data_IF_504944594883
#
_entry.id   IF_504944594883
#
_cell.length_a   1.000
_cell.length_b   1.000
_cell.length_c   1.000
_cell.angle_alpha   90.00
_cell.angle_beta   90.00
_cell.angle_gamma   90.00
#
_symmetry.space_group_name_H-M   'P 1'
#
loop_
_entity.id
_entity.type
_entity.pdbx_description
1 polymer ?
#
# COMPACT_ATOMS: atom_id res chain seq x y z
N UNK A 1 0.64 8.23 -6.26
CA UNK A 1 1.73 8.56 -5.56
C UNK A 1 3.08 7.72 -5.84
N UNK A 2 3.91 7.84 -6.31
CA UNK A 2 5.37 6.75 -6.15
C UNK A 2 6.26 6.60 -5.24
N UNK A 3 6.56 6.10 -4.40
CA UNK A 3 7.31 5.95 -3.21
C UNK A 3 8.23 5.16 -3.82
N UNK A 4 9.78 5.17 -3.63
CA UNK A 4 11.53 4.53 -3.95
C UNK A 4 11.18 3.51 -2.70
N UNK A 5 10.93 4.02 -1.44
CA UNK A 5 10.62 2.89 -0.28
C UNK A 5 9.76 3.03 0.85
N UNK A 6 9.34 1.72 1.00
CA UNK A 6 8.01 2.31 2.09
C UNK A 6 8.60 2.37 4.03
N UNK A 7 10.20 2.65 3.82
CA UNK A 7 10.64 3.33 4.76
C UNK A 7 10.27 4.42 5.97
N UNK A 8 9.47 5.15 5.16
CA UNK A 8 9.26 6.48 5.38
C UNK A 8 7.52 6.10 5.98
N UNK A 9 7.05 4.69 5.62
CA UNK A 9 5.67 4.32 6.01
C UNK A 9 5.60 3.90 7.54
N UNK A 10 4.49 3.57 7.86
CA UNK A 10 3.96 3.04 8.72
C UNK A 10 3.56 1.61 9.07
N UNK A 11 3.82 0.45 8.60
CA UNK A 11 3.26 -1.25 8.79
C UNK A 11 1.75 -0.94 10.02
N UNK A 12 0.98 -1.80 9.46
CA UNK A 12 -0.17 -1.56 9.97
C UNK A 12 -0.86 -3.14 9.69
N UNK A 13 -1.52 -3.97 10.51
CA UNK A 13 -2.56 -4.68 10.11
C UNK A 13 -4.43 -4.08 9.41
N UNK A 14 -4.61 -4.29 8.82
CA UNK A 14 -5.90 -3.69 8.33
C UNK A 14 -6.88 -4.52 7.97
N UNK A 15 -8.01 -4.69 8.72
CA UNK A 15 -9.10 -5.92 8.94
C UNK A 15 -10.22 -5.06 8.13
N UNK A 16 -10.11 -5.84 6.92
CA UNK A 16 -11.04 -5.95 5.74
C UNK A 16 -12.05 -7.26 6.39
N UNK A 17 -12.80 -6.97 4.74
CA UNK A 17 -14.13 -8.12 4.89
C UNK A 17 -13.24 -9.08 4.07
N UNK A 18 -12.27 -9.39 3.91
CA UNK A 18 -11.56 -10.69 2.97
C UNK A 18 -10.37 -11.15 3.92
N UNK A 19 -10.14 -10.36 5.05
CA UNK A 19 -9.27 -11.24 6.63
C UNK A 19 -8.46 -9.71 7.44
N UNK A 20 -7.20 -10.27 7.72
CA UNK A 20 -6.09 -9.42 8.02
C UNK A 20 -5.78 -9.33 7.15
N UNK A 21 -5.06 -7.89 6.72
CA UNK A 21 -4.36 -7.67 5.36
C UNK A 21 -3.52 -6.71 5.62
N UNK A 22 -2.05 -7.00 4.88
CA UNK A 22 -0.82 -5.75 5.28
C UNK A 22 -1.18 -4.39 4.53
N UNK A 23 -1.27 -3.16 5.52
CA UNK A 23 -1.18 -1.99 5.09
C UNK A 23 -0.12 -1.00 5.48
N UNK A 24 0.03 -0.22 5.15
CA UNK A 24 0.42 1.08 5.53
C UNK A 24 -0.34 2.20 6.22
N UNK A 25 0.08 3.10 6.82
CA UNK A 25 -0.07 4.77 6.92
C UNK A 25 0.86 5.74 6.42
N UNK A 26 0.46 6.53 5.12
CA UNK A 26 1.08 7.65 4.96
C UNK A 26 0.19 8.55 4.44
N UNK A 27 1.18 10.39 4.90
CA UNK A 27 0.00 10.89 5.38
C UNK A 27 -1.15 11.11 5.87
N UNK A 28 -0.68 10.53 6.82
CA UNK A 28 -2.63 10.21 7.65
C UNK A 28 -3.36 9.44 7.08
N UNK A 29 -3.22 8.58 5.89
CA UNK A 29 -4.35 7.66 5.34
C UNK A 29 -3.53 6.54 5.19
N UNK A 30 -4.67 5.22 5.06
CA UNK A 30 -4.42 4.28 5.14
C UNK A 30 -4.19 3.55 3.86
N UNK A 31 -3.32 2.77 3.96
CA UNK A 31 -3.54 2.19 2.36
C UNK A 31 -3.06 0.46 3.03
N UNK A 32 -4.22 -0.55 1.97
CA UNK A 32 -4.01 -2.01 1.71
C UNK A 32 -2.94 -2.51 0.25
N UNK A 33 -2.21 -2.77 0.94
CA UNK A 33 -1.67 -4.04 -0.62
C UNK A 33 -2.73 -4.97 -1.68
N UNK A 34 -2.74 -3.91 -2.86
CA UNK A 34 -3.15 -4.63 -3.47
C UNK A 34 -2.56 -5.82 -4.51
N UNK A 35 -2.15 -5.35 -5.35
CA UNK A 35 -1.85 -6.29 -6.27
C UNK A 35 0.13 -6.03 -6.56
N UNK A 36 0.92 -6.99 -6.94
CA UNK A 36 2.32 -6.98 -7.58
C UNK A 36 2.00 -6.55 -9.09
N UNK A 37 3.60 -5.82 -9.27
CA UNK A 37 3.97 -5.81 -10.99
C UNK A 37 4.89 -6.30 -11.08
N UNK A 38 5.24 -6.45 -12.19
CA UNK A 38 7.42 -6.59 -12.62
C UNK A 38 7.60 -5.30 -13.19
N UNK A 39 6.52 -4.22 -13.26
CA UNK A 39 7.66 -3.19 -14.17
C UNK A 39 6.99 -2.22 -13.30
N UNK A 40 7.34 -1.20 -13.41
CA UNK A 40 6.26 0.66 -12.56
C UNK A 40 5.50 0.78 -13.69
N UNK A 41 5.37 0.66 -14.89
CA UNK A 41 4.73 1.13 -16.10
C UNK A 41 3.26 -0.03 -16.11
N UNK A 42 3.66 -0.80 -15.46
CA UNK A 42 2.70 -1.90 -15.80
C UNK A 42 1.72 -1.84 -14.48
N UNK A 43 1.99 -1.04 -13.06
CA UNK A 43 1.64 -0.73 -12.28
C UNK A 43 0.86 0.70 -12.24
N UNK A 44 1.68 2.00 -13.24
CA UNK A 44 0.89 2.96 -13.54
C UNK A 44 -0.35 2.39 -14.08
N UNK A 45 -0.54 1.73 -15.49
CA UNK A 45 -1.66 2.10 -15.82
C UNK A 45 -2.83 0.80 -15.00
N UNK A 46 -2.24 0.17 -14.53
CA UNK A 46 -2.85 -0.70 -13.45
C UNK A 46 -4.44 0.59 -12.42
N UNK A 47 -2.96 1.40 -12.02
CA UNK A 47 -3.51 2.38 -11.21
C UNK A 47 -4.65 3.43 -11.76
N UNK A 48 -4.60 3.45 -12.87
CA UNK A 48 -5.40 4.32 -13.90
C UNK A 48 -7.07 4.51 -13.27
N UNK A 49 -7.61 3.10 -13.54
CA UNK A 49 -9.21 3.03 -13.19
C UNK A 49 -9.33 3.57 -11.75
N UNK A 50 -8.08 3.34 -10.67
CA UNK A 50 -8.61 3.71 -9.64
C UNK A 50 -8.60 5.46 -9.43
N UNK A 51 -7.29 5.53 -10.08
CA UNK A 51 -7.47 6.82 -9.81
C UNK A 51 -8.51 7.84 -10.75
N UNK A 52 -9.51 7.60 -11.48
CA UNK A 52 -10.22 7.80 -12.02
C UNK A 52 -11.97 7.53 -11.63
N UNK A 53 -11.60 6.84 -10.76
CA UNK A 53 -12.69 6.26 -9.63
C UNK A 53 -12.48 7.30 -8.62
N UNK A 54 -11.07 8.20 -8.22
CA UNK A 54 -11.39 9.12 -7.23
C UNK A 54 -10.61 8.47 -6.14
N UNK A 55 -9.95 7.12 -5.98
CA UNK A 55 -9.83 6.52 -4.95
C UNK A 55 -7.97 7.07 -5.52
N UNK A 56 -7.52 6.94 -3.86
CA UNK A 56 -5.66 7.44 -3.93
C UNK A 56 -5.04 5.88 -3.79
N UNK A 57 -4.22 6.59 -4.97
CA UNK A 57 -3.27 5.44 -4.76
C UNK A 57 -1.31 5.71 -4.31
N UNK A 58 -1.22 4.46 -3.92
CA UNK A 58 0.68 4.67 -3.73
C UNK A 58 1.12 3.32 -4.62
N UNK A 59 2.42 3.36 -4.91
CA UNK A 59 3.17 2.69 -5.95
C UNK A 59 4.62 2.52 -5.30
N UNK A 60 4.56 1.64 -4.69
CA UNK A 60 6.11 1.26 -3.74
C UNK A 60 7.01 0.11 -4.36
N UNK A 61 8.34 -0.09 -4.37
CA UNK A 61 8.31 -1.16 -4.63
C UNK A 61 8.84 -2.34 -3.48
N UNK A 62 8.99 -3.84 -3.75
CA UNK A 62 8.54 -5.04 -3.08
C UNK A 62 9.64 -5.71 -3.15
N UNK A 63 11.02 -6.03 -3.15
CA UNK A 63 11.75 -6.94 -3.74
C UNK A 63 12.17 -6.16 -5.10
N UNK A 64 11.80 -7.22 -6.06
CA UNK A 64 12.37 -7.01 -7.87
C UNK A 64 11.09 -6.93 -8.37
N UNK A 65 9.93 -6.44 -8.03
CA UNK A 65 8.62 -5.87 -8.37
C UNK A 65 8.40 -4.75 -7.24
N UNK A 66 6.81 -4.02 -8.13
CA UNK A 66 5.91 -2.95 -7.37
C UNK A 66 4.83 -3.50 -7.35
N UNK A 67 4.37 -3.05 -6.28
CA UNK A 67 3.21 -3.49 -5.14
C UNK A 67 2.42 -2.15 -5.78
N UNK A 68 1.29 -2.30 -5.47
CA UNK A 68 0.15 -0.93 -5.47
C UNK A 68 -0.59 -1.49 -4.38
N UNK A 69 -0.76 -0.22 -3.81
CA UNK A 69 -1.22 0.51 -2.11
C UNK A 69 -2.34 0.90 -2.58
N UNK A 70 -3.84 0.60 -2.21
CA UNK A 70 -5.47 1.17 -2.48
C UNK A 70 -5.37 1.75 -1.17
N UNK A 71 -5.68 2.86 -1.04
CA UNK A 71 -6.49 3.68 0.27
C UNK A 71 -7.84 3.03 0.30
N UNK A 72 -7.78 2.72 2.05
CA UNK A 72 -8.69 2.15 2.11
C UNK A 72 -9.59 3.50 3.07
N UNK A 73 -11.12 3.63 3.17
CA UNK A 73 -12.06 4.43 3.62
C UNK A 73 -12.45 3.77 5.45
N UNK A 74 -11.95 4.15 5.98
CA UNK A 74 -12.56 3.67 7.04
C UNK A 74 -11.85 2.42 8.06
N UNK A 75 -9.80 2.54 7.74
CA UNK A 75 -9.58 1.12 8.24
C UNK A 75 -10.27 1.27 9.51
N UNK A 76 -10.39 -0.48 10.13
CA UNK A 76 -10.56 -0.97 11.59
C UNK A 76 -8.78 -1.51 11.48
N UNK A 77 -8.20 -0.03 11.58
CA UNK A 77 -6.34 -0.10 12.07
C UNK A 77 -6.63 -1.24 12.89
N UNK A 78 -5.72 -2.21 12.84
CA UNK A 78 -5.18 -3.61 13.61
C UNK A 78 -4.03 -3.10 14.49
N UNK A 79 -3.45 -4.24 14.96
CA UNK A 79 -1.79 -4.00 15.70
C UNK A 79 -1.19 -3.10 14.36
N UNK A 80 -0.43 -2.17 15.12
CA UNK A 80 0.82 -1.75 14.75
C UNK A 80 1.84 -2.84 14.57
N UNK A 81 2.26 -3.12 13.17
CA UNK A 81 3.79 -4.27 13.18
C UNK A 81 4.93 -3.45 12.81
N UNK A 82 5.38 -2.78 14.07
CA UNK A 82 6.77 -2.50 13.94
C UNK A 82 7.38 -2.96 13.22
N UNK A 83 8.01 -2.56 11.73
CA UNK A 83 8.92 -3.01 11.03
C UNK A 83 10.06 -2.96 12.04
N UNK A 84 10.93 -4.25 12.31
CA UNK A 84 12.10 -4.43 13.17
C UNK A 84 12.99 -4.26 11.85
N UNK A 85 14.02 -3.27 11.89
CA UNK A 85 15.31 -3.16 11.01
C UNK A 85 16.25 -4.03 11.60
N UNK A 86 16.50 -4.84 10.94
CA UNK A 86 17.69 -5.81 10.89
C UNK A 86 18.60 -5.18 11.25
N UNK A 87 19.76 -5.33 11.93
CA UNK A 87 21.38 -4.83 12.08
C UNK A 87 22.10 -5.72 11.34
#
# INVERSE_FOLDING_TARGET
>A
MILTSLNETRAIEVKTSSGIERGIVFLEKAFVADKLYNTLDAAIVASRKALDSGVAILIAPDGEQFCLWVSVKSPRIGKTVQSVKSA
#
